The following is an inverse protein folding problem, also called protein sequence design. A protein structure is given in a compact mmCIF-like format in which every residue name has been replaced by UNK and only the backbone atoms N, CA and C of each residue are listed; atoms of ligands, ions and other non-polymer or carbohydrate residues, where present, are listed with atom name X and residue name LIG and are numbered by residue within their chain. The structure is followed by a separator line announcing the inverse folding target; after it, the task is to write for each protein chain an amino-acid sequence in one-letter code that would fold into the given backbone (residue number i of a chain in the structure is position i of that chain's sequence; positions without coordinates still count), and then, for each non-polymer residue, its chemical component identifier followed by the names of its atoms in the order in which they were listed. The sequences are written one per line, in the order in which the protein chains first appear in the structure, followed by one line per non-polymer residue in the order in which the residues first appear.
data_IF_931961517545
#
_entry.id   IF_931961517545
#
_cell.length_a   1.000
_cell.length_b   1.000
_cell.length_c   1.000
_cell.angle_alpha   90.00
_cell.angle_beta   90.00
_cell.angle_gamma   90.00
#
_symmetry.space_group_name_H-M   'P 1'
#
loop_
_entity.id
_entity.type
_entity.pdbx_description
1 polymer ?
#
# COMPACT_ATOMS: atom_id res chain seq x y z
N UNK A 1 7.29 -10.43 -0.36
CA UNK A 1 8.19 -9.94 0.79
C UNK A 1 7.79 -8.80 1.27
N UNK A 2 7.98 -8.56 2.53
CA UNK A 2 6.97 -7.57 3.39
C UNK A 2 8.50 -6.50 3.75
N UNK A 3 7.61 -4.83 3.80
CA UNK A 3 8.49 -3.67 3.80
C UNK A 3 8.06 -2.67 4.87
N UNK A 4 8.17 -2.65 5.81
CA UNK A 4 7.46 -1.46 6.98
C UNK A 4 8.64 -0.28 6.75
N UNK A 5 7.33 1.25 6.94
CA UNK A 5 8.30 2.07 6.59
C UNK A 5 9.45 2.46 7.44
N UNK A 6 10.32 2.90 6.56
CA UNK A 6 11.95 3.15 7.14
C UNK A 6 11.95 4.28 7.96
N UNK A 7 11.17 5.14 7.85
CA UNK A 7 11.42 6.22 9.15
C UNK A 7 10.51 6.17 10.14
N UNK A 8 9.78 5.20 10.89
CA UNK A 8 9.16 4.57 11.66
C UNK A 8 9.54 5.41 13.57
N UNK A 9 10.77 5.06 13.50
CA UNK A 9 11.52 5.65 14.92
C UNK A 9 11.48 7.48 14.71
N UNK A 10 12.00 8.07 14.03
CA UNK A 10 11.28 10.01 13.64
C UNK A 10 9.96 10.30 13.41
N UNK A 11 9.19 9.22 12.77
CA UNK A 11 7.82 9.85 12.95
C UNK A 11 6.66 9.72 13.86
N UNK A 12 7.54 8.72 15.11
CA UNK A 12 6.78 8.06 16.04
C UNK A 12 7.26 8.79 17.52
N UNK A 13 6.92 8.32 19.00
CA UNK A 13 7.68 8.51 19.56
C UNK A 13 8.43 7.41 20.05
N UNK A 14 9.91 7.51 20.11
CA UNK A 14 10.82 7.32 20.26
C UNK A 14 10.71 5.39 21.12
N UNK A 15 10.42 6.17 22.09
CA UNK A 15 9.73 4.80 23.15
C UNK A 15 9.19 3.80 22.49
N UNK A 16 7.90 3.70 22.11
CA UNK A 16 7.55 2.48 21.33
C UNK A 16 8.37 1.42 20.59
N UNK A 17 9.67 1.98 19.96
CA UNK A 17 10.14 0.98 19.02
C UNK A 17 11.56 1.37 19.48
N UNK A 18 12.10 1.16 21.19
CA UNK A 18 13.70 2.06 21.27
C UNK A 18 14.29 1.20 20.94
N UNK A 19 14.30 0.02 20.59
CA UNK A 19 15.25 -1.38 20.47
C UNK A 19 15.51 -1.71 18.85
N UNK A 20 14.54 -1.06 18.08
CA UNK A 20 14.07 -1.35 16.71
C UNK A 20 14.73 -0.07 16.02
N UNK A 21 15.82 -1.12 14.91
CA UNK A 21 15.86 -0.52 13.61
C UNK A 21 15.21 -0.68 12.42
N UNK A 22 14.77 0.81 12.09
CA UNK A 22 14.58 0.74 10.38
C UNK A 22 15.04 1.58 9.63
N UNK A 23 14.78 1.09 8.19
CA UNK A 23 15.54 1.76 7.75
C UNK A 23 15.16 1.41 6.27
N UNK A 24 16.24 2.15 5.13
CA UNK A 24 16.22 1.62 3.57
C UNK A 24 17.40 0.56 3.11
N UNK A 25 17.47 -0.45 3.03
CA UNK A 25 18.22 -1.26 2.99
C UNK A 25 18.03 -2.37 1.54
N UNK A 26 18.49 -1.19 0.55
CA UNK A 26 18.33 -2.16 -0.97
C UNK A 26 19.36 -3.64 -0.45
N UNK A 27 20.13 -3.52 -0.10
CA UNK A 27 21.26 -4.98 0.08
C UNK A 27 20.46 -5.71 0.99
N UNK A 28 19.63 -5.59 1.76
CA UNK A 28 19.07 -6.78 2.82
C UNK A 28 17.98 -6.75 1.85
N UNK A 29 17.61 -6.07 1.48
CA UNK A 29 16.16 -6.47 0.08
C UNK A 29 16.68 -7.28 -1.10
N UNK A 30 17.46 -7.09 -1.41
CA UNK A 30 18.68 -8.05 -2.58
C UNK A 30 18.55 -9.17 -1.78
N UNK A 31 19.11 -9.38 -0.90
CA UNK A 31 19.15 -10.72 -0.24
C UNK A 31 18.00 -11.41 -0.21
N UNK A 32 16.70 -10.99 0.52
CA UNK A 32 15.32 -11.24 0.38
C UNK A 32 14.94 -11.80 -1.45
N UNK A 33 14.91 -10.97 -1.60
CA UNK A 33 14.54 -11.36 -3.19
C UNK A 33 15.40 -12.54 -3.87
N UNK A 34 16.93 -12.30 -3.36
CA UNK A 34 17.54 -13.95 -4.44
C UNK A 34 17.39 -15.28 -3.26
N UNK A 35 17.17 -15.03 -1.90
CA UNK A 35 16.70 -15.83 -0.80
C UNK A 35 14.94 -16.72 -1.73
N UNK A 36 14.33 -15.98 -1.81
CA UNK A 36 12.89 -16.36 -2.27
C UNK A 36 12.97 -16.99 -3.99
N UNK A 37 13.89 -16.03 -4.80
CA UNK A 37 14.27 -16.85 -5.95
C UNK A 37 15.00 -18.33 -6.02
N UNK A 38 15.28 -18.42 -4.71
CA UNK A 38 16.41 -19.54 -4.66
C UNK A 38 15.44 -20.35 -3.97
N UNK A 39 14.40 -20.13 -3.76
CA UNK A 39 13.03 -21.17 -3.18
C UNK A 39 12.07 -21.31 -3.95
N UNK A 40 12.83 -20.92 -5.50
CA UNK A 40 11.57 -21.21 -6.52
C UNK A 40 10.18 -20.37 -6.65
N UNK A 41 10.33 -19.19 -6.16
CA UNK A 41 9.39 -18.27 -6.47
C UNK A 41 9.55 -17.77 -7.83
N UNK A 42 8.54 -17.90 -8.46
CA UNK A 42 8.65 -17.56 -9.81
C UNK A 42 8.01 -16.08 -9.98
N UNK A 43 7.33 -15.52 -8.94
CA UNK A 43 7.13 -13.75 -9.12
C UNK A 43 7.13 -13.22 -7.76
N UNK A 44 8.28 -12.22 -7.52
CA UNK A 44 8.70 -11.78 -6.61
C UNK A 44 7.68 -10.08 -5.93
N UNK A 45 6.80 -10.22 -5.26
CA UNK A 45 5.86 -8.87 -4.92
C UNK A 45 6.70 -8.66 -3.41
N UNK A 46 6.90 -7.20 -3.74
CA UNK A 46 7.43 -6.59 -2.26
C UNK A 46 5.91 -5.60 -1.89
N UNK A 47 5.45 -6.01 -0.66
CA UNK A 47 4.52 -5.28 -0.09
C UNK A 47 5.13 -4.56 0.84
N UNK A 48 4.89 -2.68 0.32
CA UNK A 48 5.51 -1.90 0.85
C UNK A 48 5.04 -1.06 1.78
N UNK A 49 5.76 -0.31 2.53
CA UNK A 49 5.12 1.21 3.45
C UNK A 49 6.36 2.52 3.42
N UNK A 50 7.07 2.21 2.49
CA UNK A 50 8.12 3.11 1.92
C UNK A 50 7.59 4.30 1.73
N UNK A 51 6.47 4.41 0.73
CA UNK A 51 6.27 5.62 0.24
C UNK A 51 6.86 5.71 -1.40
N UNK A 52 5.94 5.98 -2.56
CA UNK A 52 6.26 6.15 -3.73
C UNK A 52 7.64 6.42 -4.27
N UNK A 53 8.29 7.91 -4.10
CA UNK A 53 9.35 7.82 -4.47
C UNK A 53 10.43 6.77 -3.99
N UNK A 54 10.74 6.61 -3.08
CA UNK A 54 11.07 5.58 -2.79
C UNK A 54 11.20 4.10 -2.92
N UNK A 55 9.71 3.84 -3.14
CA UNK A 55 9.70 2.59 -3.77
C UNK A 55 10.26 2.32 -5.26
N UNK A 56 9.81 3.90 -6.13
CA UNK A 56 10.27 4.01 -7.35
C UNK A 56 12.36 3.99 -7.34
N UNK A 57 12.59 4.35 -6.26
CA UNK A 57 14.23 4.04 -6.44
C UNK A 57 14.66 2.69 -5.69
N UNK A 58 13.64 2.70 -4.61
CA UNK A 58 14.17 0.69 -4.74
C UNK A 58 14.27 -0.13 -5.40
N UNK A 59 13.06 -0.22 -6.60
CA UNK A 59 13.20 -0.57 -7.85
C UNK A 59 14.10 -0.36 -8.69
N UNK A 60 14.37 0.52 -8.52
CA UNK A 60 15.70 1.16 -9.44
C UNK A 60 17.05 0.45 -9.32
N UNK A 61 17.53 -0.23 -8.25
CA UNK A 61 18.29 -0.56 -7.72
C UNK A 61 18.48 -2.63 -7.48
N UNK A 62 17.38 -2.80 -6.95
CA UNK A 62 16.82 -3.87 -6.67
C UNK A 62 16.29 -4.95 -7.66
N UNK A 63 17.25 -5.59 -7.85
CA UNK A 63 16.67 -6.85 -9.22
C UNK A 63 16.06 -7.90 -8.77
N UNK A 64 15.41 -7.88 -9.81
CA UNK A 64 13.86 -9.74 -9.89
C UNK A 64 13.47 -9.16 -8.86
N UNK A 65 12.91 -8.30 -8.17
CA UNK A 65 11.34 -8.07 -8.31
C UNK A 65 10.02 -8.17 -9.37
N UNK A 66 9.51 -8.23 -9.13
CA UNK A 66 8.34 -8.22 -10.40
C UNK A 66 7.62 -6.99 -10.47
N UNK A 67 7.28 -7.07 -8.71
CA UNK A 67 6.59 -5.73 -8.55
C UNK A 67 6.34 -5.28 -7.16
N UNK A 68 6.11 -3.93 -7.32
CA UNK A 68 5.79 -3.73 -5.60
C UNK A 68 4.57 -3.00 -5.44
N UNK A 69 3.93 -3.10 -4.63
CA UNK A 69 2.17 -2.95 -3.97
C UNK A 69 2.73 -1.44 -2.66
N UNK A 70 2.39 -0.58 -2.89
CA UNK A 70 3.58 0.42 -1.91
C UNK A 70 1.88 1.38 -1.35
N UNK A 71 2.39 2.04 -0.22
CA UNK A 71 1.42 2.11 0.56
C UNK A 71 2.02 3.78 0.86
N UNK A 72 1.95 4.40 1.84
CA UNK A 72 2.37 5.40 2.93
C UNK A 72 1.76 6.71 2.14
N UNK A 73 2.04 7.03 0.79
CA UNK A 73 1.85 8.48 0.64
C UNK A 73 0.42 8.34 0.01
N UNK A 74 -0.18 7.34 0.00
CA UNK A 74 -1.80 7.55 -0.47
C UNK A 74 -2.18 7.80 -1.69
N UNK A 75 -0.76 7.51 -2.72
CA UNK A 75 -1.49 7.78 -4.18
C UNK A 75 -2.32 6.67 -4.84
N UNK A 76 -3.62 7.33 -5.70
CA UNK A 76 -4.37 6.56 -6.48
C UNK A 76 -3.72 6.51 -7.74
N UNK A 77 -3.30 5.35 -8.20
CA UNK A 77 -2.41 4.98 -9.64
C UNK A 77 -3.31 4.43 -10.21
N UNK A 78 -3.80 5.00 -11.60
CA UNK A 78 -4.52 4.05 -12.41
C UNK A 78 -4.23 3.54 -13.28
N UNK A 79 -2.78 3.41 -13.55
CA UNK A 79 -1.65 2.11 -14.02
C UNK A 79 -0.27 2.65 -12.81
N UNK A 80 0.74 0.71 -12.99
CA UNK A 80 1.39 0.96 -12.64
C UNK A 80 3.04 1.69 -13.65
N UNK A 81 3.45 2.02 -12.27
CA UNK A 81 4.75 2.76 -13.01
C UNK A 81 5.50 1.26 -13.42
N UNK A 82 6.52 1.48 -14.83
CA UNK A 82 7.38 0.68 -14.95
C UNK A 82 9.00 0.78 -15.09
N UNK A 83 9.51 0.73 -13.80
CA UNK A 83 11.17 0.72 -13.62
C UNK A 83 11.69 -0.45 -14.08
N UNK A 84 12.34 0.32 -15.01
CA UNK A 84 13.54 -0.55 -15.92
C UNK A 84 15.02 -0.89 -14.57
N UNK A 85 15.63 -1.96 -14.58
CA UNK A 85 17.15 -1.89 -13.69
C UNK A 85 17.96 -2.93 -14.58
N UNK A 86 18.72 -3.25 -13.64
CA UNK A 86 19.76 -4.30 -14.39
C UNK A 86 19.50 -5.38 -13.93
N UNK A 87 18.28 -5.45 -13.59
CA UNK A 87 17.59 -7.51 -13.69
C UNK A 87 16.18 -7.69 -14.40
N UNK A 88 15.90 -6.28 -15.05
CA UNK A 88 14.72 -6.35 -15.74
C UNK A 88 13.86 -5.06 -15.53
N UNK A 89 12.66 -5.50 -15.42
CA UNK A 89 11.67 -4.16 -14.65
C UNK A 89 10.39 -4.42 -13.88
N UNK A 90 10.39 -4.02 -12.99
CA UNK A 90 9.58 -3.85 -11.85
C UNK A 90 8.43 -2.86 -12.14
N UNK A 91 7.37 -3.67 -11.85
CA UNK A 91 6.20 -2.91 -11.45
C UNK A 91 6.02 -1.59 -10.47
N UNK A 92 5.28 -0.68 -9.95
CA UNK A 92 5.03 0.07 -8.81
C UNK A 92 3.81 0.55 -8.89
N UNK A 93 3.19 0.39 -7.88
CA UNK A 93 1.71 0.75 -7.96
C UNK A 93 1.14 0.62 -6.22
N UNK A 94 0.21 2.01 -6.28
CA UNK A 94 -0.51 2.58 -5.07
C UNK A 94 -1.93 2.43 -5.22
N UNK A 95 -2.80 1.64 -4.38
CA UNK A 95 -4.46 1.48 -4.48
C UNK A 95 -4.48 2.61 -3.84
N UNK A 96 -4.20 3.91 -4.05
CA UNK A 96 -4.61 4.68 -2.88
C UNK A 96 -5.05 4.96 -1.28
N UNK A 97 -6.18 5.54 -0.84
CA UNK A 97 -6.04 5.26 0.84
C UNK A 97 -7.56 5.36 1.15
N UNK A 98 -7.63 5.05 2.34
CA UNK A 98 -9.80 4.58 3.00
C UNK A 98 -9.99 4.23 2.22
N UNK A 99 -9.64 3.09 1.96
CA UNK A 99 -10.51 1.92 0.65
C UNK A 99 -10.99 2.63 -0.17
N UNK A 100 -10.50 3.63 -1.18
CA UNK A 100 -11.46 4.39 -2.33
C UNK A 100 -11.19 3.60 -3.65
N UNK A 101 -9.59 2.86 -3.63
CA UNK A 101 -9.74 1.91 -4.45
C UNK A 101 -9.25 0.46 -4.38
N UNK A 102 -9.08 -0.74 -5.29
CA UNK A 102 -8.75 -1.84 -4.99
C UNK A 102 -8.12 -1.53 -6.17
N UNK A 103 -6.54 -2.38 -5.91
CA UNK A 103 -5.52 -2.15 -7.04
C UNK A 103 -5.56 -4.06 -7.41
N UNK A 104 -5.97 -4.54 -8.62
CA UNK A 104 -5.85 -5.80 -9.06
C UNK A 104 -5.03 -5.80 -10.35
N UNK A 105 -3.81 -6.53 -9.93
CA UNK A 105 -2.64 -7.11 -10.81
C UNK A 105 -2.64 -8.53 -10.78
N UNK A 106 -3.13 -8.56 -12.33
CA UNK A 106 -2.49 -10.18 -13.08
C UNK A 106 -1.36 -10.41 -13.38
N UNK A 107 -0.53 -11.35 -13.57
CA UNK A 107 0.49 -11.68 -13.81
C UNK A 107 0.04 -12.83 -14.85
N UNK A 108 0.63 -12.61 -15.96
CA UNK A 108 1.08 -13.96 -16.96
C UNK A 108 2.22 -14.76 -16.90
N UNK A 109 2.59 -15.38 -16.04
CA UNK A 109 3.55 -16.17 -15.82
C UNK A 109 3.84 -17.52 -16.32
N UNK A 110 4.89 -17.77 -17.33
CA UNK A 110 5.01 -19.12 -18.16
C UNK A 110 6.55 -19.01 -18.42
N UNK A 111 7.01 -20.89 -18.33
CA UNK A 111 8.02 -20.36 -18.33
C UNK A 111 9.17 -20.47 -16.82
N UNK A 112 8.59 -20.03 -16.10
CA UNK A 112 8.77 -19.70 -14.68
C UNK A 112 9.33 -18.32 -14.47
N UNK A 113 8.52 -17.38 -15.18
CA UNK A 113 8.96 -15.78 -15.64
C UNK A 113 7.77 -15.27 -15.61
N UNK A 114 7.61 -13.98 -15.62
CA UNK A 114 6.16 -12.93 -16.15
C UNK A 114 6.81 -12.30 -17.39
N UNK A 115 5.70 -12.81 -18.44
CA UNK A 115 5.61 -12.46 -19.87
C UNK A 115 4.71 -11.30 -19.77
N UNK A 116 3.82 -11.18 -19.20
CA UNK A 116 2.80 -9.98 -19.02
C UNK A 116 1.83 -9.24 -17.66
N UNK A 117 1.42 -8.57 -17.79
CA UNK A 117 0.51 -8.21 -16.57
C UNK A 117 -0.59 -7.55 -17.36
N UNK A 118 -2.04 -7.54 -16.01
CA UNK A 118 -3.14 -6.52 -16.49
C UNK A 118 -3.24 -6.01 -15.48
N UNK A 119 -3.61 -4.59 -15.18
CA UNK A 119 -3.73 -4.35 -13.62
C UNK A 119 -5.34 -3.07 -14.46
N UNK A 120 -5.87 -2.85 -13.03
CA UNK A 120 -7.22 -2.52 -13.14
C UNK A 120 -7.05 -2.20 -11.77
N UNK A 121 -6.96 -0.56 -11.50
CA UNK A 121 -7.43 0.20 -10.49
C UNK A 121 -9.00 0.49 -10.19
N UNK A 122 -9.75 -0.49 -9.35
CA UNK A 122 -11.16 -0.10 -9.03
C UNK A 122 -11.85 0.36 -8.07
N UNK A 123 -12.67 1.58 -8.37
CA UNK A 123 -13.36 2.37 -7.53
C UNK A 123 -13.84 1.60 -6.76
N UNK A 124 -13.99 0.56 -5.33
CA UNK A 124 -14.60 -0.40 -4.74
C UNK A 124 -16.32 0.45 -4.15
N UNK A 125 -15.98 1.63 -4.13
CA UNK A 125 -17.79 2.19 -3.65
C UNK A 125 -18.50 2.20 -4.78
N UNK A 126 -18.07 1.64 -6.15
CA UNK A 126 -18.77 2.01 -7.33
C UNK A 126 -18.87 0.72 -8.04
N UNK A 127 -18.40 -0.54 -7.33
CA UNK A 127 -18.68 -1.51 -7.55
C UNK A 127 -20.18 -2.39 -7.64
N UNK A 128 -21.20 -2.71 -8.23
CA UNK A 128 -22.34 -3.31 -7.68
C UNK A 128 -22.20 -4.65 -6.49
N UNK A 129 -20.94 -4.84 -6.68
CA UNK A 129 -20.34 -6.24 -5.68
C UNK A 129 -20.21 -5.98 -4.40
N UNK A 130 -19.80 -4.41 -4.31
CA UNK A 130 -19.32 -4.08 -2.73
C UNK A 130 -20.66 -3.53 -2.07
N UNK A 131 -21.60 -4.25 -1.94
CA UNK A 131 -22.55 -4.73 -0.53
C UNK A 131 -21.96 -4.73 0.47
N UNK A 132 -22.29 -4.29 1.76
CA UNK A 132 -22.15 -4.94 3.05
C UNK A 132 -22.66 -6.33 3.18
N UNK A 133 -22.12 -7.59 3.50
CA UNK A 133 -22.52 -8.37 4.16
C UNK A 133 -23.07 -8.67 5.46
N UNK A 134 -24.21 -9.28 5.80
CA UNK A 134 -24.76 -9.36 7.06
C UNK A 134 -23.66 -9.77 8.12
N UNK A 135 -22.71 -10.84 7.92
CA UNK A 135 -21.64 -10.87 8.80
C UNK A 135 -20.64 -9.94 9.22
N UNK A 136 -20.31 -9.37 8.52
CA UNK A 136 -19.23 -8.11 8.09
C UNK A 136 -20.01 -6.56 9.00
N UNK A 137 -21.17 -6.56 8.60
CA UNK A 137 -21.93 -5.49 9.27
C UNK A 137 -22.77 -5.69 10.42
N UNK A 138 -22.51 -6.90 10.96
CA UNK A 138 -23.02 -7.49 12.69
C UNK A 138 -21.58 -7.35 13.53
N UNK A 139 -20.51 -7.62 12.69
CA UNK A 139 -19.15 -7.62 13.78
C UNK A 139 -19.02 -6.16 13.59
N UNK A 140 -18.85 -5.16 12.56
CA UNK A 140 -18.15 -3.76 12.72
C UNK A 140 -19.43 -3.30 13.67
N UNK A 141 -20.78 -3.20 13.53
CA UNK A 141 -21.38 -3.11 14.62
C UNK A 141 -21.64 -3.14 15.99
N UNK A 142 -21.01 -4.50 16.41
CA UNK A 142 -20.65 -5.15 17.36
C UNK A 142 -19.36 -4.39 18.30
N UNK A 143 -18.29 -4.43 17.56
CA UNK A 143 -16.81 -4.30 17.87
C UNK A 143 -16.69 -2.79 17.63
N UNK A 144 -17.24 -1.95 16.62
CA UNK A 144 -16.28 -0.46 16.53
C UNK A 144 -17.45 0.65 17.16
N UNK A 145 -18.54 0.18 16.82
CA UNK A 145 -20.04 1.44 16.63
C UNK A 145 -20.56 1.58 17.87
N UNK A 146 -21.30 0.18 18.20
CA UNK A 146 -22.14 0.32 19.41
C UNK A 146 -21.37 0.83 20.66
N UNK A 147 -20.20 0.23 21.22
CA UNK A 147 -19.48 0.43 22.00
C UNK A 147 -19.46 2.22 22.21
N UNK A 148 -18.92 3.10 21.28
CA UNK A 148 -18.69 4.61 20.97
C UNK A 148 -20.06 5.21 20.56
N UNK A 149 -21.24 4.75 20.56
CA UNK A 149 -22.12 5.20 19.80
C UNK A 149 -22.48 6.59 20.46
N UNK A 150 -22.56 6.58 21.86
CA UNK A 150 -22.79 8.05 22.13
C UNK A 150 -21.89 9.00 22.10
N UNK A 151 -20.81 8.54 22.38
CA UNK A 151 -19.44 9.73 22.12
C UNK A 151 -19.32 10.25 20.66
N UNK A 152 -19.23 9.26 19.97
CA UNK A 152 -18.60 9.44 18.31
C UNK A 152 -20.04 10.04 17.52
N UNK A 153 -21.47 10.07 18.07
CA UNK A 153 -22.43 11.12 17.67
C UNK A 153 -22.75 11.91 18.58
N UNK A 154 -22.12 12.62 19.39
CA UNK A 154 -22.05 14.02 20.32
C UNK A 154 -21.74 15.09 19.41
N UNK A 155 -22.63 15.75 18.84
CA UNK A 155 -22.55 16.94 18.28
C UNK A 155 -21.98 18.21 18.83
N UNK A 156 -20.07 18.11 18.65
CA UNK A 156 -19.84 19.16 19.15
C UNK A 156 -19.76 20.64 18.61
N UNK A 157 -19.96 20.02 17.11
CA UNK A 157 -19.99 22.27 16.39
C UNK A 157 -20.19 22.14 15.11
N UNK A 158 -21.10 23.17 14.71
CA UNK A 158 -21.67 23.32 13.51
C UNK A 158 -20.10 23.78 12.25
N UNK A 159 -20.06 23.08 11.55
CA UNK A 159 -19.07 23.69 10.59
C UNK A 159 -19.58 25.17 9.76
N UNK A 160 -18.35 26.19 9.72
CA UNK A 160 -18.82 27.36 9.14
C UNK A 160 -19.12 27.58 7.20
N UNK A 161 -18.27 26.04 7.24
CA UNK A 161 -18.76 25.66 5.60
C UNK A 161 -19.36 24.46 5.10
N UNK A 162 -20.10 23.80 4.27
CA UNK A 162 -20.55 22.24 3.75
C UNK A 162 -19.43 21.94 3.65
N UNK A 163 -18.07 22.18 3.43
CA UNK A 163 -16.77 21.11 2.80
C UNK A 163 -15.89 21.27 3.80
N UNK A 164 -15.58 20.37 4.43
CA UNK A 164 -14.26 20.31 5.54
C UNK A 164 -13.67 19.18 4.59
N UNK A 165 -12.26 18.77 4.16
CA UNK A 165 -11.28 18.31 3.45
C UNK A 165 -10.14 18.24 4.33
N UNK A 166 -9.57 16.87 3.79
CA UNK A 166 -8.09 16.88 4.35
C UNK A 166 -7.40 16.04 2.89
N UNK A 167 -6.67 16.77 2.06
CA UNK A 167 -4.87 16.10 1.32
C UNK A 167 -4.93 17.79 0.80
N UNK A 168 -3.73 18.29 0.85
CA UNK A 168 -2.90 19.63 0.29
C UNK A 168 -1.97 19.23 0.38
N UNK A 169 -0.98 19.99 -0.54
CA UNK A 169 1.03 20.20 -0.59
C UNK A 169 1.06 21.28 0.31
N UNK A 170 0.53 22.10 0.44
CA UNK A 170 0.64 23.60 0.98
C UNK A 170 -0.65 24.18 2.04
N UNK A 171 -1.45 23.96 0.96
CA UNK A 171 -3.57 24.31 1.00
C UNK A 171 -4.05 23.71 0.69
N UNK A 172 -3.77 22.80 -0.17
CA UNK A 172 -4.25 22.37 -1.68
C UNK A 172 -5.47 22.17 -1.63
N UNK A 173 -6.31 22.01 -2.87
CA UNK A 173 -6.72 20.93 -3.26
C UNK A 173 -6.47 19.94 -4.29
#
# INVERSE_FOLDING_TARGET
IGQAFPYTPIANPRYMVADWEFGIQDENMQKMVNEARGKGAQVVVVLSHNGMDVDLKMASRVRGIDAILGGHTHDGMPAPFVVKNAGGQTLVTNAGSNSKFLGALDFDVRGGKVQGFQYKLLPHLLQPAARPTPPWTALINKVARAPTKTSCHEKLRRAPTDLLYRRGNFNGT
#
